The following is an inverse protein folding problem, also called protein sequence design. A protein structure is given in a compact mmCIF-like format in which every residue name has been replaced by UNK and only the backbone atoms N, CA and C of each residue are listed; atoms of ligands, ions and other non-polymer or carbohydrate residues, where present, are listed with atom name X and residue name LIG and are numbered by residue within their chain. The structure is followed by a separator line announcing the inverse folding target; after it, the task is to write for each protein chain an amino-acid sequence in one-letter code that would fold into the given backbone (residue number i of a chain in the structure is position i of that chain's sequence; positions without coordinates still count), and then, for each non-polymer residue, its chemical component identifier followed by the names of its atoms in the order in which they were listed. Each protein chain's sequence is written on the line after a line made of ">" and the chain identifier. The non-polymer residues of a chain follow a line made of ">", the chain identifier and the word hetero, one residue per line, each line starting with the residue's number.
data_IF_033270800401
#
_entry.id   IF_033270800401
#
_cell.length_a   1.000
_cell.length_b   1.000
_cell.length_c   1.000
_cell.angle_alpha   90.00
_cell.angle_beta   90.00
_cell.angle_gamma   90.00
#
_symmetry.space_group_name_H-M   'P 1'
#
loop_
_entity.id
_entity.type
_entity.pdbx_description
1 polymer ?
#
# COMPACT_ATOMS: atom_id res chain seq x y z
N UNK A 1 -30.90 -20.68 43.01
CA UNK A 1 -30.28 -19.60 41.93
C UNK A 1 -30.90 -19.75 40.55
N UNK A 2 -31.67 -19.10 40.25
CA UNK A 2 -32.33 -18.93 39.36
C UNK A 2 -30.78 -18.98 37.86
N UNK A 3 -30.77 -19.61 37.13
CA UNK A 3 -30.08 -19.69 36.09
C UNK A 3 -30.59 -18.29 35.10
N UNK A 4 -29.53 -17.51 34.59
CA UNK A 4 -30.27 -16.24 33.66
C UNK A 4 -30.55 -17.65 32.17
N UNK A 5 -31.57 -17.26 31.59
CA UNK A 5 -32.02 -18.17 30.69
C UNK A 5 -31.37 -17.34 29.24
N UNK A 6 -30.71 -17.93 28.70
CA UNK A 6 -29.72 -17.62 27.96
C UNK A 6 -30.82 -17.11 26.76
N UNK A 7 -30.25 -15.73 25.94
CA UNK A 7 -31.03 -14.94 25.40
C UNK A 7 -31.32 -16.02 23.78
N UNK A 8 -32.43 -16.19 23.27
CA UNK A 8 -32.70 -16.55 21.90
C UNK A 8 -31.45 -16.01 20.77
N UNK A 9 -30.59 -16.85 20.45
CA UNK A 9 -29.85 -16.64 19.05
C UNK A 9 -30.23 -15.72 18.36
N UNK A 10 -31.82 -15.74 17.68
CA UNK A 10 -32.19 -14.79 16.74
C UNK A 10 -32.19 -13.37 17.15
N UNK A 11 -32.87 -13.23 18.86
CA UNK A 11 -32.84 -11.83 19.23
C UNK A 11 -31.44 -11.25 19.62
N UNK A 12 -30.61 -12.09 20.02
CA UNK A 12 -28.57 -11.95 19.84
C UNK A 12 -28.70 -11.44 18.85
N UNK A 13 -28.75 -11.85 17.83
CA UNK A 13 -28.25 -11.25 15.82
C UNK A 13 -29.07 -10.37 15.90
N UNK A 14 -30.43 -9.39 16.19
CA UNK A 14 -30.69 -8.50 15.87
C UNK A 14 -29.97 -7.47 16.55
N UNK A 15 -29.59 -7.79 18.01
CA UNK A 15 -29.14 -6.90 18.89
C UNK A 15 -27.44 -6.53 18.07
N UNK A 16 -27.00 -7.61 17.75
CA UNK A 16 -25.72 -6.96 17.35
C UNK A 16 -26.07 -6.27 15.86
N UNK A 17 -26.64 -6.58 15.14
CA UNK A 17 -27.37 -5.42 14.07
C UNK A 17 -28.11 -4.17 14.51
N UNK A 18 -28.84 -4.08 15.31
CA UNK A 18 -28.54 -2.73 16.09
C UNK A 18 -27.30 -2.07 16.60
N UNK A 19 -26.63 -2.84 16.88
CA UNK A 19 -25.16 -2.33 17.64
C UNK A 19 -24.09 -1.97 16.40
N UNK A 20 -24.29 -2.53 15.42
CA UNK A 20 -23.39 -2.34 14.10
C UNK A 20 -23.91 -1.25 13.13
N UNK A 21 -25.38 -1.11 13.46
CA UNK A 21 -26.10 -0.25 12.88
C UNK A 21 -25.58 1.72 13.57
N UNK A 22 -25.67 1.64 14.92
CA UNK A 22 -25.21 2.31 15.93
C UNK A 22 -23.36 2.75 15.48
N UNK A 23 -22.83 2.37 14.85
CA UNK A 23 -22.10 2.17 15.15
C UNK A 23 -20.57 1.99 16.15
N UNK A 24 -21.40 1.36 17.34
CA UNK A 24 -21.30 0.79 18.55
C UNK A 24 -20.08 -0.83 17.75
N UNK A 25 -19.44 -1.00 17.76
CA UNK A 25 -18.40 -2.03 16.88
C UNK A 25 -17.88 -3.23 17.99
N UNK A 26 -18.18 -2.19 18.67
CA UNK A 26 -16.95 -2.56 20.17
C UNK A 26 -18.00 -4.33 21.13
N UNK A 27 -19.53 -3.29 21.43
CA UNK A 27 -19.84 -3.69 22.22
C UNK A 27 -20.74 -5.08 20.88
N UNK A 28 -20.50 -4.87 19.73
CA UNK A 28 -21.43 -5.62 18.50
C UNK A 28 -20.56 -7.06 18.64
N UNK A 29 -19.48 -6.89 18.83
CA UNK A 29 -18.19 -7.59 18.89
C UNK A 29 -18.35 -8.56 20.42
N UNK A 30 -18.45 -8.02 21.08
CA UNK A 30 -18.66 -8.55 22.65
C UNK A 30 -19.59 -9.40 22.60
N UNK A 31 -21.02 -8.79 21.77
CA UNK A 31 -22.14 -10.15 22.40
C UNK A 31 -22.16 -10.97 20.94
N UNK A 32 -21.18 -11.18 19.98
CA UNK A 32 -21.39 -11.94 18.95
C UNK A 32 -20.42 -13.20 19.60
N UNK A 33 -19.25 -12.43 20.35
CA UNK A 33 -18.58 -13.86 20.98
C UNK A 33 -19.50 -14.40 22.34
N UNK A 34 -20.28 -13.81 22.99
CA UNK A 34 -21.04 -14.32 23.91
C UNK A 34 -22.09 -15.42 23.29
N UNK A 35 -22.34 -14.90 21.70
CA UNK A 35 -23.51 -15.89 20.99
C UNK A 35 -22.76 -16.96 20.50
N UNK A 36 -21.92 -16.93 20.44
CA UNK A 36 -20.22 -18.27 19.73
C UNK A 36 -20.60 -18.72 21.00
N UNK A 37 -20.23 -18.40 22.46
CA UNK A 37 -19.95 -19.14 23.59
C UNK A 37 -20.90 -20.18 23.92
N UNK A 38 -22.23 -19.45 23.94
CA UNK A 38 -23.77 -20.14 24.47
C UNK A 38 -24.50 -20.84 23.58
N UNK A 39 -24.24 -20.50 21.90
CA UNK A 39 -24.76 -21.57 20.79
C UNK A 39 -24.30 -22.79 20.81
N UNK A 40 -25.24 -23.36 20.50
CA UNK A 40 -24.98 -24.69 20.20
C UNK A 40 -24.26 -25.29 18.65
N UNK A 41 -23.89 -26.05 18.69
CA UNK A 41 -22.73 -26.33 17.32
C UNK A 41 -23.73 -25.99 16.08
N UNK A 42 -24.86 -27.02 15.73
CA UNK A 42 -25.63 -26.76 14.48
C UNK A 42 -25.93 -24.95 14.12
N UNK A 43 -26.41 -24.77 15.38
CA UNK A 43 -26.82 -23.23 15.30
C UNK A 43 -25.46 -22.38 15.20
N UNK A 44 -24.54 -22.71 15.58
CA UNK A 44 -23.43 -21.95 15.37
C UNK A 44 -22.93 -22.33 13.61
N UNK A 45 -22.96 -23.47 13.32
CA UNK A 45 -22.60 -23.67 11.62
C UNK A 45 -23.69 -23.42 11.21
N UNK A 46 -25.21 -23.11 11.15
CA UNK A 46 -25.76 -22.21 10.92
C UNK A 46 -25.18 -20.80 10.23
N UNK A 47 -25.37 -20.58 11.30
CA UNK A 47 -24.88 -18.58 11.49
C UNK A 47 -23.33 -18.31 10.12
N UNK A 48 -22.60 -19.63 10.12
CA UNK A 48 -21.55 -19.42 9.85
C UNK A 48 -21.60 -19.65 8.33
N UNK A 49 -22.71 -20.45 7.85
CA UNK A 49 -23.41 -21.02 6.72
C UNK A 49 -24.14 -19.33 5.99
N UNK A 50 -25.09 -18.70 6.79
CA UNK A 50 -25.60 -17.52 6.68
C UNK A 50 -24.50 -16.62 6.18
N UNK A 51 -23.05 -16.51 6.84
CA UNK A 51 -22.67 -15.22 6.74
C UNK A 51 -21.66 -15.59 5.58
N UNK A 52 -21.28 -16.69 4.93
CA UNK A 52 -20.68 -17.14 4.64
C UNK A 52 -21.37 -16.60 2.35
N UNK A 53 -22.43 -17.28 2.91
CA UNK A 53 -23.65 -17.02 1.50
C UNK A 53 -23.66 -15.31 1.80
N UNK A 54 -23.84 -14.64 2.57
CA UNK A 54 -23.99 -13.25 2.11
C UNK A 54 -22.36 -12.56 1.85
N UNK A 55 -21.60 -12.86 2.42
CA UNK A 55 -19.93 -12.89 1.95
C UNK A 55 -19.65 -13.13 0.86
N UNK A 56 -19.90 -13.98 0.22
CA UNK A 56 -18.89 -14.50 -1.20
C UNK A 56 -20.09 -14.54 -2.44
N UNK A 57 -21.33 -14.70 -1.98
CA UNK A 57 -22.62 -14.70 -3.32
C UNK A 57 -23.04 -12.81 -3.34
N UNK A 58 -23.39 -12.74 -4.73
CA UNK A 58 -24.02 -11.62 -4.92
C UNK A 58 -25.21 -11.32 -4.11
N UNK A 59 -25.79 -10.64 -4.21
CA UNK A 59 -26.84 -10.32 -3.32
C UNK A 59 -28.09 -11.08 -3.87
N UNK A 60 -28.85 -11.22 -5.00
CA UNK A 60 -29.84 -11.75 -5.58
C UNK A 60 -29.46 -13.63 -5.20
N UNK A 61 -28.42 -13.66 -6.06
CA UNK A 61 -27.87 -15.52 -5.57
C UNK A 61 -27.59 -15.75 -3.79
N UNK A 62 -27.36 -14.91 -3.17
CA UNK A 62 -27.57 -14.68 -1.76
C UNK A 62 -28.94 -15.69 -1.17
N UNK A 63 -29.74 -13.98 -1.67
CA UNK A 63 -31.61 -14.36 -1.10
C UNK A 63 -31.60 -15.86 -1.63
N UNK A 64 -31.46 -15.83 -3.02
CA UNK A 64 -32.00 -17.41 -3.28
C UNK A 64 -31.75 -18.95 -2.20
N UNK A 65 -30.24 -18.45 -1.93
CA UNK A 65 -30.12 -19.76 -1.12
C UNK A 65 -30.23 -19.78 0.15
N UNK A 66 -30.39 -18.17 0.78
CA UNK A 66 -31.21 -18.12 1.97
C UNK A 66 -32.64 -18.75 2.30
N UNK A 67 -33.32 -18.18 0.91
CA UNK A 67 -34.47 -18.77 0.89
C UNK A 67 -34.54 -20.43 0.80
N UNK A 68 -33.85 -20.77 0.22
CA UNK A 68 -33.64 -22.56 0.10
C UNK A 68 -33.42 -23.13 1.68
N UNK A 69 -32.22 -22.30 2.18
CA UNK A 69 -32.00 -23.01 3.80
C UNK A 69 -32.87 -22.59 4.82
N UNK A 70 -34.01 -21.80 3.83
CA UNK A 70 -35.25 -21.45 5.00
C UNK A 70 -36.72 -22.34 4.69
N UNK A 71 -36.03 -23.54 3.73
CA UNK A 71 -37.03 -24.15 3.39
C UNK A 71 -36.40 -25.81 3.76
N UNK A 72 -35.35 -25.82 3.91
CA UNK A 72 -34.73 -27.34 3.88
C UNK A 72 -34.30 -26.98 5.67
N UNK A 73 -34.63 -26.26 6.33
CA UNK A 73 -34.22 -26.29 7.81
C UNK A 73 -35.10 -25.35 8.66
N UNK A 74 -36.20 -25.74 8.87
CA UNK A 74 -37.72 -25.05 9.93
C UNK A 74 -36.91 -24.86 10.77
N UNK A 75 -36.20 -25.81 12.28
CA UNK A 75 -35.80 -25.02 12.79
C UNK A 75 -34.86 -23.95 13.20
N UNK A 76 -34.52 -23.50 12.36
CA UNK A 76 -33.16 -22.41 12.02
C UNK A 76 -34.33 -21.44 11.26
N UNK A 77 -35.57 -21.11 11.10
CA UNK A 77 -36.01 -20.15 10.70
C UNK A 77 -36.16 -18.69 10.74
N UNK A 78 -35.87 -18.47 12.39
CA UNK A 78 -35.91 -17.63 13.46
C UNK A 78 -34.76 -16.58 13.06
N UNK A 79 -33.44 -17.67 13.18
CA UNK A 79 -32.37 -17.15 12.64
C UNK A 79 -31.80 -16.40 11.19
N UNK A 80 -32.26 -17.47 10.73
CA UNK A 80 -32.18 -17.40 9.22
C UNK A 80 -32.52 -15.54 8.92
N UNK A 81 -33.86 -15.53 9.17
CA UNK A 81 -35.13 -14.30 8.98
C UNK A 81 -34.12 -13.15 9.73
N UNK A 82 -33.56 -13.18 10.75
CA UNK A 82 -32.84 -12.24 11.60
C UNK A 82 -31.60 -11.67 10.76
N UNK A 83 -30.85 -12.63 10.26
CA UNK A 83 -29.82 -12.19 9.15
C UNK A 83 -30.47 -12.08 7.62
N UNK A 84 -31.18 -11.63 7.21
CA UNK A 84 -32.12 -11.55 6.33
C UNK A 84 -31.64 -10.01 5.75
N UNK A 85 -31.14 -9.38 4.47
CA UNK A 85 -30.93 -8.44 4.26
C UNK A 85 -32.45 -7.52 3.90
N UNK A 86 -32.87 -6.26 4.84
CA UNK A 86 -33.95 -5.67 4.29
C UNK A 86 -33.82 -5.28 2.53
N UNK A 87 -34.84 -4.51 2.35
CA UNK A 87 -34.57 -4.43 0.52
C UNK A 87 -33.84 -3.67 -0.01
N UNK A 88 -33.79 -2.18 1.67
CA UNK A 88 -33.07 -0.72 1.13
C UNK A 88 -31.49 -1.32 1.88
N UNK A 89 -31.17 -2.10 2.16
CA UNK A 89 -29.72 -2.68 2.81
C UNK A 89 -29.11 -2.97 1.25
N UNK A 90 -28.09 -2.34 0.61
CA UNK A 90 -27.55 -2.62 -0.68
C UNK A 90 -26.29 -3.57 0.34
N UNK A 91 -25.82 -4.52 -0.08
CA UNK A 91 -24.89 -5.13 0.31
C UNK A 91 -23.52 -4.00 -0.79
N UNK A 92 -23.01 -3.54 0.37
CA UNK A 92 -21.26 -2.60 -0.27
C UNK A 92 -20.67 -3.68 -0.73
N UNK A 93 -20.86 -3.87 -1.95
CA UNK A 93 -19.71 -4.71 -2.65
C UNK A 93 -18.78 -3.47 -3.66
N UNK A 94 -17.76 -3.34 -3.15
CA UNK A 94 -16.72 -2.15 -3.12
C UNK A 94 -16.71 -2.71 -4.76
N UNK A 95 -16.66 -1.20 -5.89
CA UNK A 95 -16.70 -1.35 -6.99
C UNK A 95 -15.77 -2.20 -7.36
N UNK A 96 -15.61 -3.25 -8.17
CA UNK A 96 -14.79 -4.11 -9.21
C UNK A 96 -14.12 -3.24 -9.73
N UNK A 97 -13.53 -2.14 -9.26
CA UNK A 97 -12.69 -1.24 -10.50
C UNK A 97 -11.57 -2.17 -11.64
N UNK A 98 -12.61 -2.31 -12.05
CA UNK A 98 -11.69 -3.06 -13.64
C UNK A 98 -10.06 -2.22 -13.57
N UNK A 99 -9.13 -3.33 -13.78
CA UNK A 99 -8.03 -2.58 -13.45
C UNK A 99 -8.04 -2.13 -14.60
N UNK A 100 -8.13 -0.40 -14.31
CA UNK A 100 -7.73 0.56 -15.59
C UNK A 100 -6.83 0.10 -16.56
N UNK A 101 -7.25 -0.78 -17.66
CA UNK A 101 -6.72 -0.92 -18.87
C UNK A 101 -6.24 0.17 -19.55
N UNK A 102 -4.79 0.66 -19.18
CA UNK A 102 -4.50 1.81 -19.80
C UNK A 102 -4.32 1.81 -21.38
N UNK A 103 -5.57 1.96 -22.11
CA UNK A 103 -5.79 2.08 -22.95
C UNK A 103 -5.25 3.40 -23.33
N UNK A 104 -4.40 3.06 -24.15
CA UNK A 104 -3.63 4.33 -24.50
C UNK A 104 -4.64 4.91 -25.75
N UNK A 105 -4.28 6.31 -25.10
CA UNK A 105 -5.32 7.85 -25.81
C UNK A 105 -5.04 7.49 -27.03
N UNK A 106 -5.49 6.94 -28.10
CA UNK A 106 -5.91 6.80 -29.53
C UNK A 106 -7.40 6.74 -29.82
N UNK A 107 -7.97 7.79 -30.12
CA UNK A 107 -8.83 8.10 -30.83
C UNK A 107 -9.43 7.40 -31.31
N UNK A 108 -10.88 6.66 -31.25
CA UNK A 108 -11.90 6.31 -32.14
C UNK A 108 -13.12 6.07 -31.89
N UNK A 109 -14.00 6.95 -31.66
CA UNK A 109 -15.19 7.09 -32.67
C UNK A 109 -15.71 6.26 -32.94
N UNK A 110 -16.68 5.27 -32.64
CA UNK A 110 -17.75 4.45 -33.33
C UNK A 110 -18.13 3.01 -32.09
N UNK A 111 -19.13 3.27 -31.50
CA UNK A 111 -20.22 2.55 -31.12
C UNK A 111 -20.69 1.72 -32.10
N UNK A 112 -20.84 0.35 -32.40
CA UNK A 112 -21.60 -0.65 -33.10
C UNK A 112 -21.24 -1.88 -33.00
N UNK A 113 -21.56 -2.42 -32.24
CA UNK A 113 -22.09 -4.34 -31.82
C UNK A 113 -20.56 -4.92 -32.04
N UNK A 114 -21.15 -5.70 -30.74
CA UNK A 114 -20.15 -6.78 -30.70
C UNK A 114 -20.61 -7.70 -31.77
N UNK A 115 -19.03 -8.05 -32.67
CA UNK A 115 -19.03 -9.10 -34.16
C UNK A 115 -17.86 -9.59 -33.26
N UNK A 116 -17.60 -10.54 -33.46
CA UNK A 116 -16.61 -12.21 -33.41
C UNK A 116 -15.56 -11.44 -33.66
N UNK A 117 -14.29 -11.11 -33.10
CA UNK A 117 -12.94 -10.44 -33.36
C UNK A 117 -12.35 -11.83 -34.08
N UNK A 118 -12.59 -11.92 -35.43
CA UNK A 118 -11.59 -12.77 -36.21
C UNK A 118 -10.05 -12.01 -36.03
N UNK A 119 -9.11 -12.13 -35.14
CA UNK A 119 -8.01 -11.64 -35.24
C UNK A 119 -6.84 -12.43 -36.51
N UNK A 120 -7.15 -11.83 -37.69
CA UNK A 120 -6.54 -11.67 -38.80
C UNK A 120 -5.70 -11.03 -38.64
N UNK A 121 -4.09 -11.98 -38.49
CA UNK A 121 -3.04 -10.82 -38.00
C UNK A 121 -2.52 -11.02 -39.78
N UNK A 122 -2.47 -9.32 -40.23
CA UNK A 122 -1.78 -9.25 -41.11
C UNK A 122 -0.33 -9.71 -41.42
N UNK A 123 -0.17 -10.65 -42.00
CA UNK A 123 1.65 -11.05 -41.99
C UNK A 123 2.27 -9.99 -42.48
N UNK A 124 2.02 -9.16 -43.08
CA UNK A 124 3.29 -7.97 -43.44
C UNK A 124 3.38 -6.81 -42.54
N UNK A 125 2.23 -6.90 -41.64
CA UNK A 125 2.89 -6.06 -40.40
C UNK A 125 3.43 -6.82 -39.30
N UNK A 126 4.08 -7.58 -39.55
CA UNK A 126 5.24 -8.31 -38.22
C UNK A 126 6.22 -7.72 -38.52
N UNK A 127 6.44 -6.67 -37.66
CA UNK A 127 8.02 -5.67 -37.18
C UNK A 127 9.04 -6.64 -37.32
N UNK A 128 9.88 -6.82 -38.07
CA UNK A 128 10.84 -8.12 -38.43
C UNK A 128 11.65 -7.24 -36.54
N UNK A 129 12.14 -8.66 -35.68
CA UNK A 129 12.54 -8.65 -34.28
C UNK A 129 13.66 -7.44 -34.07
N UNK A 130 14.51 -7.60 -35.31
CA UNK A 130 15.75 -6.40 -35.45
C UNK A 130 15.49 -5.04 -35.59
N UNK A 131 14.15 -4.78 -36.12
CA UNK A 131 13.89 -3.06 -36.32
C UNK A 131 12.79 -2.81 -35.35
N UNK A 132 12.82 -3.59 -33.58
CA UNK A 132 12.10 -2.90 -32.84
C UNK A 132 12.99 -1.43 -31.92
N UNK A 133 12.48 -0.83 -32.39
CA UNK A 133 13.28 0.83 -31.34
C UNK A 133 13.15 0.13 -30.08
N UNK A 134 14.47 -0.40 -29.27
CA UNK A 134 14.63 -0.68 -28.16
C UNK A 134 13.88 0.33 -26.78
N UNK A 135 12.87 0.20 -26.24
CA UNK A 135 11.99 0.95 -25.09
C UNK A 135 13.00 -0.08 -24.07
N UNK A 136 13.30 0.89 -23.13
CA UNK A 136 14.35 -0.12 -21.96
C UNK A 136 13.26 -0.80 -21.10
N UNK A 137 11.65 -1.22 -21.60
CA UNK A 137 10.58 -1.84 -21.02
C UNK A 137 10.67 -3.02 -21.83
N UNK A 138 10.99 -2.96 -22.73
CA UNK A 138 11.33 -4.18 -23.46
C UNK A 138 12.29 -5.07 -23.51
N UNK A 139 13.07 -4.32 -22.55
CA UNK A 139 14.61 -4.91 -22.53
C UNK A 139 14.25 -6.12 -20.73
N UNK A 140 13.27 -5.64 -20.24
CA UNK A 140 12.93 -6.43 -18.82
C UNK A 140 12.34 -7.61 -19.73
N UNK A 141 10.89 -6.89 -20.49
CA UNK A 141 10.14 -8.28 -20.99
C UNK A 141 11.00 -9.37 -21.68
N UNK A 142 12.22 -8.98 -22.52
CA UNK A 142 12.70 -9.54 -23.05
C UNK A 142 13.34 -10.62 -22.59
N UNK A 143 14.25 -9.88 -21.59
CA UNK A 143 15.05 -10.91 -20.73
C UNK A 143 14.65 -11.52 -19.14
N UNK A 144 13.35 -11.19 -19.00
CA UNK A 144 12.64 -12.15 -18.28
C UNK A 144 11.85 -13.40 -19.44
N UNK A 145 11.70 -13.31 -20.47
CA UNK A 145 11.46 -14.21 -21.56
C UNK A 145 12.46 -15.23 -21.81
N UNK A 146 13.35 -14.59 -21.93
CA UNK A 146 14.71 -15.32 -22.27
C UNK A 146 15.05 -15.81 -20.76
N UNK A 147 14.88 -15.83 -19.76
CA UNK A 147 15.15 -16.85 -18.60
C UNK A 147 13.92 -17.98 -18.34
N UNK A 148 13.28 -18.17 -18.98
CA UNK A 148 11.82 -19.31 -18.77
C UNK A 148 12.62 -20.38 -19.69
N UNK A 149 12.66 -21.32 -19.33
CA UNK A 149 13.30 -22.19 -20.11
C UNK A 149 12.54 -22.78 -20.77
N UNK A 150 12.97 -23.47 -22.39
CA UNK A 150 12.28 -23.72 -23.72
C UNK A 150 11.07 -24.53 -23.24
N UNK A 151 11.23 -24.99 -23.08
CA UNK A 151 10.12 -26.36 -22.11
C UNK A 151 8.67 -25.38 -21.66
N UNK A 152 9.33 -24.00 -21.03
CA UNK A 152 8.32 -23.19 -20.27
C UNK A 152 7.11 -22.28 -20.96
N UNK A 153 8.20 -22.34 -22.46
CA UNK A 153 7.58 -21.14 -23.38
C UNK A 153 6.80 -21.87 -24.55
N UNK A 154 6.58 -22.78 -24.96
CA UNK A 154 5.91 -23.81 -25.74
C UNK A 154 4.83 -24.76 -25.30
N UNK A 155 4.38 -24.68 -24.29
CA UNK A 155 3.06 -25.42 -23.47
C UNK A 155 2.30 -24.23 -22.51
N UNK A 156 1.92 -23.85 -23.27
CA UNK A 156 0.54 -22.77 -22.23
C UNK A 156 -0.54 -23.46 -21.85
N UNK A 157 -0.12 -24.44 -21.03
CA UNK A 157 -2.05 -25.39 -20.78
C UNK A 157 -1.49 -26.65 -19.93
N UNK A 158 -0.48 -27.35 -19.95
CA UNK A 158 -0.06 -28.95 -19.57
C UNK A 158 -0.05 -28.81 -18.09
N UNK A 159 -1.13 -29.16 -17.52
CA UNK A 159 -1.22 -29.40 -16.17
C UNK A 159 0.22 -30.07 -15.57
N UNK A 160 0.98 -29.31 -14.39
CA UNK A 160 1.95 -29.77 -14.16
C UNK A 160 2.09 -30.83 -13.27
N UNK A 161 2.41 -32.18 -13.39
CA UNK A 161 2.27 -33.20 -12.35
C UNK A 161 3.05 -32.65 -11.13
N UNK A 162 4.00 -31.80 -10.82
CA UNK A 162 4.21 -31.47 -10.05
C UNK A 162 3.66 -29.86 -9.29
N UNK A 163 3.53 -29.32 -7.95
CA UNK A 163 2.81 -28.47 -7.52
C UNK A 163 4.23 -27.14 -8.66
N UNK A 164 3.96 -26.23 -9.12
CA UNK A 164 4.40 -25.33 -9.50
C UNK A 164 5.21 -24.24 -7.88
N UNK A 165 6.07 -25.12 -7.11
CA UNK A 165 6.91 -24.04 -6.24
C UNK A 165 7.71 -23.15 -7.01
N UNK A 166 6.91 -21.98 -7.36
CA UNK A 166 7.60 -20.63 -7.17
C UNK A 166 9.10 -20.67 -6.43
N UNK A 167 9.91 -20.19 -6.78
CA UNK A 167 10.88 -20.11 -6.02
C UNK A 167 10.64 -18.81 -5.66
N UNK A 168 9.87 -17.68 -6.06
CA UNK A 168 10.09 -16.75 -5.31
C UNK A 168 9.43 -16.90 -3.58
N UNK A 169 10.21 -16.75 -2.80
CA UNK A 169 9.50 -16.17 -1.57
C UNK A 169 8.94 -15.75 -1.48
N UNK A 170 7.54 -15.89 -1.56
CA UNK A 170 6.36 -14.48 -1.76
C UNK A 170 6.26 -13.94 -0.55
N UNK A 171 6.83 -14.70 0.98
CA UNK A 171 6.88 -13.85 2.03
C UNK A 171 8.57 -12.46 1.73
N UNK A 172 9.42 -13.36 1.34
CA UNK A 172 10.80 -12.25 1.24
C UNK A 172 10.32 -11.44 0.01
N UNK A 173 9.15 -11.33 -1.04
CA UNK A 173 8.68 -10.38 -2.17
C UNK A 173 8.25 -9.42 -1.38
N UNK A 174 6.79 -9.91 -0.50
CA UNK A 174 6.19 -8.96 0.05
C UNK A 174 6.71 -8.46 1.09
N UNK A 175 7.76 -8.62 1.22
CA UNK A 175 9.03 -8.02 2.47
C UNK A 175 9.70 -6.86 1.29
N UNK A 176 9.35 -7.01 0.49
CA UNK A 176 10.41 -5.84 -1.09
C UNK A 176 10.15 -4.63 0.19
N UNK A 177 11.62 -4.17 0.47
CA UNK A 177 11.25 -3.18 1.32
C UNK A 177 10.77 -1.87 0.28
N UNK A 178 9.99 -1.30 1.16
CA UNK A 178 8.85 -0.07 0.84
C UNK A 178 9.91 1.01 0.78
N UNK A 179 10.79 1.47 -0.41
CA UNK A 179 11.92 1.93 0.27
C UNK A 179 11.15 3.82 -0.88
N UNK A 180 10.03 4.19 -0.23
CA UNK A 180 9.39 4.99 -0.14
C UNK A 180 8.84 5.94 1.33
N UNK A 181 9.89 7.00 0.92
CA UNK A 181 9.51 8.33 2.12
C UNK A 181 7.88 8.11 2.67
N UNK A 182 7.52 7.83 4.08
CA UNK A 182 6.29 8.14 4.73
C UNK A 182 5.36 9.06 3.91
N UNK A 183 4.24 9.08 4.49
CA UNK A 183 3.58 10.76 4.39
C UNK A 183 3.81 11.45 5.71
N UNK A 184 4.33 12.74 5.47
CA UNK A 184 4.44 13.53 6.76
C UNK A 184 3.18 13.64 7.67
N UNK A 185 1.82 13.79 7.18
CA UNK A 185 0.70 14.02 8.23
C UNK A 185 0.39 12.31 8.66
N UNK A 186 0.15 11.53 7.53
CA UNK A 186 -0.25 10.38 8.23
C UNK A 186 0.37 9.32 8.68
N UNK A 187 1.70 9.36 8.31
CA UNK A 187 2.86 8.41 8.47
C UNK A 187 2.65 6.98 7.80
N UNK A 188 1.79 6.73 6.79
CA UNK A 188 1.61 5.58 5.62
C UNK A 188 2.28 5.86 4.76
N UNK A 189 2.57 4.57 4.06
CA UNK A 189 3.18 4.73 2.87
C UNK A 189 2.30 5.36 2.03
N UNK A 190 3.27 5.76 0.83
CA UNK A 190 2.83 6.76 -0.68
C UNK A 190 2.97 5.60 -1.54
N UNK A 191 1.90 5.85 -2.30
CA UNK A 191 1.86 5.35 -3.74
C UNK A 191 2.96 6.03 -4.57
N UNK A 192 4.22 5.24 -5.76
CA UNK A 192 5.07 6.04 -6.34
C UNK A 192 4.76 7.19 -7.18
N UNK A 193 3.31 7.56 -7.03
CA UNK A 193 2.82 8.58 -8.04
C UNK A 193 2.57 9.67 -7.13
N UNK A 194 1.88 9.41 -5.82
CA UNK A 194 1.82 10.69 -4.83
C UNK A 194 3.71 11.06 -4.81
N UNK A 195 4.63 11.27 -5.38
CA UNK A 195 6.00 11.84 -5.43
C UNK A 195 6.08 12.32 -6.63
N UNK A 196 5.45 12.53 -7.67
CA UNK A 196 5.37 12.71 -8.94
C UNK A 196 4.52 14.24 -9.16
N UNK A 197 4.15 15.19 -8.10
CA UNK A 197 3.57 16.31 -8.19
C UNK A 197 3.83 17.08 -9.16
N UNK A 198 2.93 18.19 -9.66
CA UNK A 198 3.64 19.35 -10.31
C UNK A 198 4.67 20.17 -10.11
N UNK A 199 4.37 20.38 -8.41
CA UNK A 199 5.81 21.05 -7.73
C UNK A 199 7.23 20.41 -7.61
N UNK A 200 7.17 18.73 -7.84
CA UNK A 200 7.98 18.23 -7.82
C UNK A 200 9.03 18.49 -9.35
N UNK A 201 8.01 18.47 -10.39
CA UNK A 201 8.32 18.54 -11.92
C UNK A 201 8.97 20.32 -12.14
N UNK A 202 8.24 21.07 -11.17
CA UNK A 202 8.89 22.47 -11.37
C UNK A 202 10.21 22.82 -10.25
N UNK A 203 10.84 21.61 -10.07
CA UNK A 203 11.94 21.42 -9.33
C UNK A 203 11.66 21.85 -7.78
N UNK A 204 10.44 21.89 -7.43
CA UNK A 204 10.11 22.98 -5.94
C UNK A 204 9.79 21.77 -4.89
N UNK A 205 10.48 20.46 -5.06
CA UNK A 205 10.85 19.99 -4.39
C UNK A 205 9.44 18.80 -3.73
N UNK A 206 9.32 17.63 -3.08
CA UNK A 206 8.52 16.90 -2.79
C UNK A 206 7.10 17.32 -1.71
N UNK A 207 6.05 17.53 -1.70
CA UNK A 207 5.28 17.94 -0.86
C UNK A 207 5.15 16.74 0.65
N UNK A 208 5.65 15.70 0.78
CA UNK A 208 5.65 14.49 1.18
C UNK A 208 3.97 14.03 1.66
N UNK A 209 3.07 14.52 1.09
CA UNK A 209 1.61 13.90 1.24
C UNK A 209 1.25 12.64 0.44
N UNK A 210 0.62 11.99 1.00
CA UNK A 210 -0.45 10.77 0.52
C UNK A 210 -1.42 11.72 -0.33
N UNK A 211 -1.79 10.62 -1.68
CA UNK A 211 -3.25 11.09 -2.51
C UNK A 211 -4.01 11.72 -1.22
N UNK A 212 -4.71 11.05 -0.24
CA UNK A 212 -5.91 11.17 0.61
C UNK A 212 -5.66 12.37 1.47
N UNK A 213 -3.90 12.84 1.83
CA UNK A 213 -4.18 13.80 2.75
C UNK A 213 -3.76 14.96 2.13
N UNK A 214 -3.68 14.88 1.01
CA UNK A 214 -3.53 16.12 0.01
C UNK A 214 -4.94 16.55 -0.28
N UNK A 215 -6.11 15.85 -0.72
CA UNK A 215 -7.15 15.97 -1.06
C UNK A 215 -8.06 16.65 0.08
N UNK A 216 -7.43 16.11 1.81
CA UNK A 216 -8.11 16.41 2.57
C UNK A 216 -7.70 17.82 3.24
N UNK A 217 -6.49 18.35 2.14
CA UNK A 217 -6.16 19.58 2.51
C UNK A 217 -5.11 19.94 3.51
N UNK A 218 -4.68 18.66 4.14
CA UNK A 218 -3.36 18.97 5.44
C UNK A 218 -2.06 19.38 4.93
N UNK A 219 -1.31 20.00 5.83
CA UNK A 219 -0.31 20.52 5.82
C UNK A 219 0.39 19.53 5.15
N UNK A 220 1.79 20.00 4.24
CA UNK A 220 2.72 18.90 3.53
C UNK A 220 3.70 19.95 3.93
N UNK A 221 4.95 19.62 3.30
CA UNK A 221 6.44 20.12 3.52
C UNK A 221 6.42 21.88 2.96
N UNK A 222 7.28 22.35 3.32
CA UNK A 222 7.40 24.35 2.96
C UNK A 222 7.61 24.14 1.51
N UNK A 223 7.50 24.55 0.75
CA UNK A 223 8.03 25.09 -0.64
C UNK A 223 9.64 25.05 -1.04
N UNK A 224 10.00 23.93 -1.29
CA UNK A 224 11.80 24.56 -1.55
C UNK A 224 11.83 25.56 -3.16
N UNK A 225 12.97 25.98 -2.95
CA UNK A 225 13.67 26.95 -3.89
C UNK A 225 14.21 26.10 -5.40
N UNK A 226 13.62 26.23 -6.71
CA UNK A 226 14.20 25.84 -7.51
C UNK A 226 15.73 25.24 -7.24
N UNK A 227 16.08 24.21 -8.01
CA UNK A 227 17.57 23.53 -7.89
C UNK A 227 17.90 23.17 -6.49
N UNK A 228 17.01 22.94 -5.24
CA UNK A 228 17.37 22.27 -3.78
C UNK A 228 18.55 21.28 -3.92
N UNK A 229 19.40 21.13 -2.63
CA UNK A 229 19.55 20.05 -2.93
C UNK A 229 18.91 18.83 -2.25
N UNK A 230 19.43 17.47 -2.10
CA UNK A 230 18.87 16.29 -1.46
C UNK A 230 19.24 16.50 -0.30
N UNK A 231 19.70 17.30 0.36
CA UNK A 231 19.86 17.41 1.99
C UNK A 231 19.04 18.66 2.75
N UNK A 232 18.92 19.56 1.30
CA UNK A 232 17.68 20.52 1.40
C UNK A 232 16.11 19.80 2.18
N UNK A 233 16.17 18.79 1.11
CA UNK A 233 15.00 18.22 1.18
C UNK A 233 14.22 17.47 2.11
N UNK A 234 15.91 16.73 3.08
CA UNK A 234 15.88 16.07 3.98
C UNK A 234 15.63 16.68 4.98
N UNK A 235 16.04 17.93 5.38
CA UNK A 235 16.18 18.94 6.26
C UNK A 235 15.00 19.36 6.35
N UNK A 236 14.17 19.98 5.63
CA UNK A 236 13.02 20.33 5.54
C UNK A 236 11.80 19.55 5.72
N UNK A 237 11.90 18.05 5.31
CA UNK A 237 11.18 17.19 6.07
C UNK A 237 11.62 16.67 7.86
N UNK A 238 12.89 16.99 7.96
CA UNK A 238 12.97 16.36 9.68
C UNK A 238 12.48 17.50 10.41
N UNK A 239 12.65 19.08 9.57
CA UNK A 239 12.43 19.98 10.50
C UNK A 239 10.92 20.11 10.76
N UNK A 240 10.02 19.65 9.73
CA UNK A 240 8.99 19.77 9.90
C UNK A 240 8.15 18.33 10.59
N UNK A 241 8.38 17.33 10.97
CA UNK A 241 8.49 16.30 11.51
C UNK A 241 8.62 17.05 13.14
N UNK A 242 10.19 17.56 13.24
CA UNK A 242 9.97 17.92 14.58
C UNK A 242 9.12 18.85 15.01
N UNK A 243 8.68 19.74 14.41
CA UNK A 243 7.67 20.80 14.39
C UNK A 243 6.22 19.90 14.49
N UNK A 244 5.83 19.10 14.29
CA UNK A 244 4.30 18.58 13.96
C UNK A 244 3.88 17.68 14.75
N UNK A 245 5.40 16.88 15.38
CA UNK A 245 5.20 15.64 16.33
C UNK A 245 6.01 15.77 17.81
N UNK A 246 5.85 15.45 18.32
CA UNK A 246 6.85 15.24 19.91
C UNK A 246 7.84 14.53 19.64
N UNK A 247 8.75 16.10 19.44
CA UNK A 247 10.13 15.26 18.85
C UNK A 247 11.10 14.57 20.37
N UNK A 248 10.36 14.91 21.06
CA UNK A 248 11.62 14.11 22.47
C UNK A 248 11.91 12.64 22.18
N UNK A 249 10.73 12.25 21.21
CA UNK A 249 11.70 10.55 20.68
C UNK A 249 11.97 10.71 19.82
N UNK A 250 13.19 10.05 19.51
CA UNK A 250 13.89 9.86 18.43
C UNK A 250 13.36 8.45 17.93
N UNK A 251 12.54 7.98 18.11
CA UNK A 251 11.44 6.98 17.28
C UNK A 251 11.17 7.31 15.85
N UNK A 252 10.53 8.89 15.70
CA UNK A 252 9.93 8.88 14.56
C UNK A 252 11.07 9.11 13.63
N UNK A 253 12.37 9.94 13.77
CA UNK A 253 13.87 9.55 13.20
C UNK A 253 14.25 8.95 13.01
N UNK A 254 14.15 7.38 13.90
CA UNK A 254 14.71 6.09 13.15
C UNK A 254 13.86 5.85 12.65
N UNK A 255 12.74 5.90 12.46
CA UNK A 255 12.10 5.05 11.49
C UNK A 255 11.98 6.29 10.22
N UNK A 256 12.24 7.00 9.82
CA UNK A 256 12.36 8.10 9.02
C UNK A 256 13.86 7.62 8.19
N UNK A 257 14.73 6.99 9.16
CA UNK A 257 16.04 6.52 8.72
C UNK A 257 16.14 5.19 7.96
N UNK A 258 15.23 4.33 8.54
CA UNK A 258 15.05 2.91 7.93
C UNK A 258 14.02 3.06 6.56
N UNK A 259 13.69 3.93 6.13
CA UNK A 259 12.76 4.02 5.37
C UNK A 259 13.33 4.95 4.07
N UNK A 260 14.68 5.42 4.64
CA UNK A 260 15.26 6.48 3.55
C UNK A 260 16.12 5.81 2.51
N UNK A 261 16.62 6.08 1.56
CA UNK A 261 17.73 5.47 1.25
C UNK A 261 19.20 5.70 1.11
N UNK A 262 20.10 5.07 0.77
CA UNK A 262 21.59 4.97 1.07
C UNK A 262 22.27 6.42 0.77
N UNK A 263 21.61 7.29 0.29
CA UNK A 263 22.13 8.80 0.02
C UNK A 263 21.73 9.74 1.27
N UNK A 264 20.07 9.41 1.55
CA UNK A 264 19.69 10.14 2.66
C UNK A 264 19.73 9.95 4.26
N UNK A 265 20.16 8.29 4.76
CA UNK A 265 20.78 7.91 5.94
C UNK A 265 21.42 9.18 6.45
N UNK A 266 22.69 9.21 5.81
CA UNK A 266 23.63 10.07 6.64
C UNK A 266 23.63 11.30 6.98
N UNK A 267 22.38 11.80 5.84
CA UNK A 267 21.97 13.47 6.34
C UNK A 267 21.07 13.36 7.36
N UNK A 268 20.74 12.52 7.73
CA UNK A 268 19.19 12.13 8.81
C UNK A 268 19.98 11.89 10.20
N UNK A 269 20.93 10.99 10.28
CA UNK A 269 21.79 10.34 11.39
C UNK A 269 22.73 12.14 11.90
N UNK A 270 23.11 12.75 10.56
CA UNK A 270 23.57 14.06 11.01
C UNK A 270 22.86 15.13 11.99
N UNK A 271 21.55 14.93 10.98
CA UNK A 271 20.47 15.60 11.43
C UNK A 271 19.92 15.59 13.15
N UNK A 272 19.65 14.32 13.66
CA UNK A 272 19.01 13.34 14.52
C UNK A 272 20.29 13.82 15.26
N UNK A 273 21.69 13.74 15.44
CA UNK A 273 22.28 13.62 16.13
C UNK A 273 22.83 15.75 16.95
N UNK A 274 22.41 16.29 15.46
CA UNK A 274 22.32 18.18 16.47
C UNK A 274 21.51 18.37 16.80
N UNK A 275 20.00 18.00 16.32
CA UNK A 275 18.54 18.14 16.78
C UNK A 275 17.97 17.60 17.57
N UNK A 276 18.22 16.72 18.11
CA UNK A 276 17.67 15.78 19.01
C UNK A 276 18.39 15.69 20.21
N UNK A 277 17.69 15.44 21.26
CA UNK A 277 18.95 15.17 23.14
C UNK A 277 18.98 13.72 22.88
N UNK A 278 19.48 13.05 23.31
CA UNK A 278 19.65 11.63 23.52
C UNK A 278 18.83 11.00 24.80
N UNK A 279 17.43 10.81 24.45
CA UNK A 279 16.69 10.58 25.13
C UNK A 279 17.45 9.36 26.21
N UNK A 280 17.43 8.81 27.53
CA UNK A 280 17.61 7.72 28.06
C UNK A 280 17.62 6.61 27.69
N UNK A 281 18.90 6.29 27.33
CA UNK A 281 18.89 4.69 26.84
C UNK A 281 18.24 3.58 27.39
N UNK A 282 16.64 3.70 27.09
CA UNK A 282 15.69 2.72 27.27
C UNK A 282 16.30 1.54 27.81
N UNK A 283 16.32 1.39 29.51
CA UNK A 283 16.58 0.89 30.27
C UNK A 283 16.22 -0.48 29.35
N UNK A 284 17.35 -1.50 29.56
CA UNK A 284 17.13 -2.86 28.58
C UNK A 284 15.62 -3.47 29.18
N UNK A 285 14.83 -3.84 28.11
CA UNK A 285 13.70 -4.11 28.51
C UNK A 285 14.10 -5.65 29.00
N UNK A 286 14.40 -5.69 30.62
CA UNK A 286 14.38 -7.39 30.71
C UNK A 286 12.93 -7.42 30.84
N UNK A 287 12.68 -7.83 29.76
CA UNK A 287 11.24 -8.67 29.47
C UNK A 287 11.43 -9.97 30.17
N UNK A 288 11.05 -9.82 31.15
CA UNK A 288 11.28 -11.95 32.01
C UNK A 288 10.02 -12.00 31.18
N UNK A 289 9.81 -12.57 30.32
CA UNK A 289 9.39 -13.03 29.26
C UNK A 289 8.27 -13.79 29.17
N UNK A 290 7.88 -14.27 30.65
CA UNK A 290 7.06 -14.93 30.93
C UNK A 290 5.50 -13.86 31.46
N UNK A 291 4.53 -13.34 30.53
CA UNK A 291 3.78 -14.38 29.63
C UNK A 291 3.36 -13.21 28.77
N UNK A 292 3.92 -12.75 27.81
CA UNK A 292 3.21 -11.92 26.51
C UNK A 292 1.59 -12.08 27.05
N UNK A 293 1.56 -13.48 26.99
CA UNK A 293 0.02 -13.84 26.82
C UNK A 293 -0.23 -14.28 28.11
N UNK A 294 -1.96 -13.65 28.81
CA UNK A 294 -2.49 -14.14 29.40
C UNK A 294 -3.98 -14.38 29.70
N UNK A 295 -4.75 -14.57 31.34
CA UNK A 295 -5.91 -14.50 31.17
C UNK A 295 -6.18 -12.77 31.30
N UNK A 296 -6.79 -12.25 30.24
CA UNK A 296 -7.72 -10.66 31.21
C UNK A 296 -8.39 -10.87 31.87
N UNK A 297 -8.11 -10.46 33.38
CA UNK A 297 -9.09 -10.21 34.34
C UNK A 297 -10.39 -9.62 34.10
N UNK A 298 -10.51 -8.99 33.15
CA UNK A 298 -12.10 -7.90 32.69
C UNK A 298 -12.88 -9.08 32.13
N UNK A 299 -12.53 -9.70 30.53
CA UNK A 299 -12.94 -10.48 29.84
C UNK A 299 -12.70 -11.56 30.03
N UNK A 300 -11.80 -12.05 30.51
CA UNK A 300 -11.82 -13.85 31.09
C UNK A 300 -11.03 -14.33 29.53
N UNK A 301 -10.74 -14.19 29.13
CA UNK A 301 -9.79 -14.17 27.48
C UNK A 301 -8.35 -14.36 27.63
N UNK A 302 -7.73 -15.14 27.15
CA UNK A 302 -6.39 -15.52 27.14
C UNK A 302 -5.63 -14.67 25.90
N UNK A 303 -5.28 -13.61 26.14
CA UNK A 303 -4.77 -12.60 25.01
C UNK A 303 -3.19 -11.94 25.58
N UNK A 304 -2.72 -10.74 24.58
CA UNK A 304 -2.12 -10.13 25.12
C UNK A 304 -1.85 -9.22 26.15
N UNK A 305 -1.43 -9.20 27.10
CA UNK A 305 -1.56 -8.41 28.08
C UNK A 305 -1.08 -7.13 28.32
N UNK A 306 -2.07 -6.14 27.81
CA UNK A 306 -1.51 -4.78 27.75
C UNK A 306 -0.65 -3.85 28.90
N UNK A 307 -1.57 -4.20 29.62
CA UNK A 307 -1.49 -3.84 31.35
C UNK A 307 -1.42 -4.75 32.43
N UNK A 308 -0.44 -4.98 33.11
CA UNK A 308 -0.47 -5.76 34.28
C UNK A 308 -0.12 -4.14 35.71
N UNK A 309 -1.20 -4.15 36.06
CA UNK A 309 -0.98 -3.26 37.44
C UNK A 309 -0.27 -3.84 38.81
N UNK A 310 1.05 -2.86 39.24
CA UNK A 310 1.65 -2.64 39.75
C UNK A 310 1.26 -4.28 40.96
N UNK A 311 -0.04 -3.76 41.40
CA UNK A 311 -0.88 -4.83 42.18
C UNK A 311 -0.59 -6.47 41.81
N UNK A 312 0.39 -6.92 40.56
CA UNK A 312 0.10 -7.88 40.14
C UNK A 312 -1.55 -8.78 39.57
N UNK A 313 -2.21 -8.32 40.53
CA UNK A 313 -4.24 -8.91 40.26
C UNK A 313 -4.48 -9.15 38.89
N UNK A 314 -4.46 -7.53 39.23
CA UNK A 314 -5.25 -6.47 37.26
C UNK A 314 -4.78 -7.32 36.31
N UNK A 315 -4.87 -8.17 35.31
CA UNK A 315 -3.91 -8.27 33.58
C UNK A 315 -5.37 -8.15 33.15
N UNK A 316 -5.44 -6.53 32.10
CA UNK A 316 -6.01 -5.81 31.21
C UNK A 316 -5.35 -6.75 29.93
N UNK A 317 -5.83 -7.30 29.24
CA UNK A 317 -5.78 -7.37 27.58
C UNK A 317 -5.95 -5.50 26.84
N UNK A 318 -5.37 -5.61 25.61
CA UNK A 318 -5.83 -4.13 25.25
C UNK A 318 -6.62 -3.56 24.86
N UNK A 319 -7.91 -4.50 24.54
CA UNK A 319 -9.16 -4.16 24.57
C UNK A 319 -9.88 -3.56 25.45
N UNK A 320 -9.51 -3.97 26.65
CA UNK A 320 -9.90 -3.58 28.05
C UNK A 320 -9.30 -3.12 28.70
N UNK A 321 -8.10 -2.53 28.87
CA UNK A 321 -7.32 -1.34 29.13
C UNK A 321 -8.04 0.11 28.78
N UNK A 322 -8.13 0.84 30.20
CA UNK A 322 -9.03 2.07 30.10
C UNK A 322 -8.33 3.12 29.31
N UNK A 323 -6.87 2.67 29.40
CA UNK A 323 -6.38 4.28 28.66
C UNK A 323 -6.25 3.79 26.97
N UNK A 324 -6.35 2.31 26.38
CA UNK A 324 -6.92 2.18 25.09
C UNK A 324 -8.38 2.58 24.62
N UNK A 325 -9.28 2.76 26.01
CA UNK A 325 -10.74 3.18 25.59
C UNK A 325 -10.96 4.69 25.03
N UNK A 326 -9.74 5.44 25.79
CA UNK A 326 -10.03 6.88 25.32
C UNK A 326 -9.36 7.47 24.44
N UNK A 327 -8.10 6.60 23.88
CA UNK A 327 -7.15 7.25 22.38
C UNK A 327 -7.82 6.14 21.56
N UNK A 328 -8.38 5.54 21.28
CA UNK A 328 -8.85 4.76 20.00
C UNK A 328 -9.76 5.50 18.82
N UNK A 329 -9.47 6.13 18.20
CA UNK A 329 -9.70 6.92 17.61
C UNK A 329 -9.91 5.14 16.21
N UNK A 330 -11.10 5.20 15.92
CA UNK A 330 -11.40 4.11 15.75
C UNK A 330 -10.87 3.89 14.36
N UNK A 331 -10.40 2.40 14.05
CA UNK A 331 -9.48 1.71 12.63
C UNK A 331 -10.56 2.08 11.50
N UNK A 332 -10.58 3.43 10.75
CA UNK A 332 -11.80 3.95 9.99
C UNK A 332 -12.52 5.40 10.50
N UNK A 333 -12.37 5.84 11.81
CA UNK A 333 -12.71 7.01 11.62
C UNK A 333 -11.96 8.35 11.42
N UNK A 334 -11.47 8.09 10.40
CA UNK A 334 -11.16 9.70 9.55
C UNK A 334 -12.53 10.10 9.64
N UNK A 335 -12.90 10.93 10.69
CA UNK A 335 -14.25 11.86 10.97
C UNK A 335 -14.44 11.90 9.27
N UNK A 336 -15.83 11.40 8.64
CA UNK A 336 -16.22 11.79 7.44
C UNK A 336 -16.61 13.20 7.17
N UNK A 337 -15.55 14.36 7.29
CA UNK A 337 -16.25 15.57 6.80
C UNK A 337 -16.16 15.75 5.72
N UNK A 338 -16.02 15.10 4.84
CA UNK A 338 -16.45 15.16 3.26
C UNK A 338 -18.16 15.76 3.43
N UNK A 339 -19.01 15.13 4.19
CA UNK A 339 -19.82 16.48 4.03
C UNK A 339 -20.16 17.87 4.28
N UNK A 340 -18.90 18.12 5.30
CA UNK A 340 -18.75 19.62 5.40
C UNK A 340 -17.83 20.02 4.04
N UNK A 341 -17.11 19.24 3.92
CA UNK A 341 -16.03 20.35 2.49
C UNK A 341 -17.05 19.77 1.43
N UNK A 342 -17.53 19.08 1.04
CA UNK A 342 -18.39 18.88 -0.18
C UNK A 342 -19.72 20.13 0.39
N UNK A 343 -19.94 20.71 1.42
CA UNK A 343 -20.83 22.19 1.69
C UNK A 343 -19.82 23.38 1.13
N UNK A 344 -19.04 23.08 1.70
CA UNK A 344 -17.54 24.07 1.84
C UNK A 344 -17.16 24.58 0.07
N UNK A 345 -16.87 23.56 -0.44
CA UNK A 345 -16.51 23.62 -1.79
C UNK A 345 -18.38 23.63 -2.62
N UNK A 346 -19.12 23.99 -2.67
CA UNK A 346 -20.60 24.28 -3.14
C UNK A 346 -20.77 25.43 -3.01
N UNK A 347 -20.34 25.95 -1.55
CA UNK A 347 -20.73 27.25 -1.11
C UNK A 347 -19.29 28.34 -1.61
N UNK A 348 -18.45 27.83 -1.83
CA UNK A 348 -17.38 28.57 -2.76
C UNK A 348 -17.22 28.24 -4.43
N UNK A 349 -17.98 27.29 -4.97
CA UNK A 349 -18.62 27.82 -6.24
C UNK A 349 -19.45 28.64 -6.63
N UNK A 350 -20.80 28.54 -5.45
CA UNK A 350 -22.24 29.34 -5.75
C UNK A 350 -21.34 31.35 -5.48
N UNK A 351 -20.35 30.84 -4.48
CA UNK A 351 -19.64 32.31 -4.44
C UNK A 351 -19.00 32.98 -5.50
N UNK A 352 -18.52 32.32 -6.46
CA UNK A 352 -17.38 32.40 -7.72
C UNK A 352 -17.89 32.92 -8.68
N UNK A 353 -18.76 32.06 -8.86
CA UNK A 353 -20.29 31.91 -10.05
C UNK A 353 -21.13 33.55 -10.00
N UNK A 354 -21.23 33.49 -8.65
CA UNK A 354 -22.38 35.24 -8.02
C UNK A 354 -21.17 36.47 -8.52
N UNK A 355 -19.28 36.15 -8.25
CA UNK A 355 -18.41 37.60 -8.93
C UNK A 355 -18.83 37.31 -10.28
N UNK A 356 -18.53 36.22 -11.48
CA UNK A 356 -18.37 35.74 -12.20
C UNK A 356 -19.66 36.77 -13.60
N UNK A 357 -20.75 36.64 -12.87
CA UNK A 357 -22.21 37.64 -13.19
C UNK A 357 -22.07 38.83 -12.93
N UNK A 358 -21.41 39.10 -11.86
CA UNK A 358 -21.15 40.71 -11.79
C UNK A 358 -20.14 41.23 -12.53
N UNK A 359 -19.32 40.52 -12.90
CA UNK A 359 -17.92 41.30 -13.27
C UNK A 359 -19.16 41.23 -15.08
N UNK A 360 -19.02 39.72 -15.64
CA UNK A 360 -20.28 40.31 -17.17
C UNK A 360 -21.23 41.52 -17.55
N UNK A 361 -21.78 42.24 -16.22
CA UNK A 361 -22.64 43.04 -16.60
C UNK A 361 -21.97 44.64 -16.48
N UNK A 362 -20.61 44.55 -16.34
CA UNK A 362 -19.71 46.03 -15.99
C UNK A 362 -19.23 45.81 -17.55
N UNK A 363 -19.00 45.69 -18.69
CA UNK A 363 -17.67 44.97 -19.33
C UNK A 363 -18.60 45.38 -21.02
N UNK A 364 -19.11 46.27 -21.11
CA UNK A 364 -19.78 46.42 -22.64
C UNK A 364 -19.23 48.06 -22.67
N UNK A 365 -18.27 48.30 -23.00
CA UNK A 365 -17.46 49.21 -23.69
C UNK A 365 -15.80 50.00 -23.71
N UNK A 366 -15.77 49.66 -25.40
CA UNK A 366 -14.16 50.17 -25.36
C UNK A 366 -13.45 49.50 -25.87
N UNK A 367 -13.54 48.47 -27.57
CA UNK A 367 -12.42 48.13 -28.51
C UNK A 367 -11.80 49.32 -28.80
N UNK A 368 -10.38 49.99 -28.85
CA UNK A 368 -9.29 50.53 -28.45
C UNK A 368 -8.15 49.57 -29.31
N UNK A 369 -8.16 50.04 -30.80
CA UNK A 369 -7.16 49.57 -31.70
C UNK A 369 -5.58 48.99 -31.34
N UNK A 370 -5.25 48.02 -31.29
CA UNK A 370 -3.94 47.27 -30.79
C UNK A 370 -2.91 46.88 -32.07
N UNK A 371 -2.03 47.98 -32.11
CA UNK A 371 -0.75 47.97 -32.80
C UNK A 371 0.22 46.78 -32.95
N UNK A 372 0.65 46.42 -34.04
CA UNK A 372 1.51 45.90 -34.64
C UNK A 372 2.82 46.14 -34.12
N UNK A 373 4.13 45.53 -33.35
CA UNK A 373 5.27 45.93 -33.75
C UNK A 373 5.77 45.02 -35.15
N UNK A 374 7.13 45.14 -35.41
CA UNK A 374 7.91 45.40 -36.90
C UNK A 374 8.79 44.23 -36.85
N UNK A 375 9.11 43.81 -37.81
CA UNK A 375 10.22 42.83 -38.41
C UNK A 375 11.16 43.96 -39.09
N UNK A 376 12.41 43.55 -38.14
CA UNK A 376 14.03 44.12 -38.67
C UNK A 376 15.14 43.04 -37.34
N UNK A 377 16.14 42.75 -38.06
CA UNK A 377 17.11 42.98 -38.99
C UNK A 377 18.18 41.40 -38.72
N UNK A 378 18.35 40.72 -39.67
CA UNK A 378 20.06 40.19 -39.56
C UNK A 378 21.38 41.23 -39.24
N UNK A 379 21.96 40.50 -38.81
CA UNK A 379 23.55 41.18 -38.28
C UNK A 379 24.24 40.13 -37.68
N UNK A 380 25.49 39.67 -38.76
CA UNK A 380 26.51 38.87 -38.77
C UNK A 380 27.05 38.29 -37.03
N UNK A 381 28.41 37.31 -37.58
CA UNK A 381 28.70 36.47 -36.92
C UNK A 381 29.89 36.66 -36.02
N UNK A 382 30.49 35.91 -35.09
CA UNK A 382 31.41 36.13 -35.02
C UNK A 382 31.79 35.41 -33.35
N UNK A 383 32.95 34.01 -33.61
CA UNK A 383 33.48 33.52 -32.38
C UNK A 383 33.37 31.95 -31.86
N UNK A 384 33.85 31.48 -32.99
CA UNK A 384 34.25 30.00 -32.58
C UNK A 384 35.34 29.73 -31.75
N UNK A 385 34.87 28.83 -30.48
CA UNK A 385 35.77 28.71 -29.12
C UNK A 385 35.68 27.24 -28.77
N UNK A 386 36.83 26.01 -29.56
CA UNK A 386 37.39 25.34 -29.27
C UNK A 386 37.08 24.47 -27.68
N UNK A 387 36.84 23.76 -26.79
CA UNK A 387 37.07 23.02 -26.22
C UNK A 387 38.15 21.66 -26.04
N UNK A 388 39.29 22.24 -25.33
CA UNK A 388 40.65 21.45 -24.62
C UNK A 388 40.32 19.86 -24.55
N UNK A 389 40.66 19.31 -25.09
CA UNK A 389 40.78 17.58 -24.56
C UNK A 389 41.22 17.59 -22.95
N UNK A 390 40.80 17.33 -22.00
CA UNK A 390 41.07 16.87 -21.11
C UNK A 390 41.77 14.96 -20.91
N UNK A 391 43.10 15.07 -20.86
CA UNK A 391 43.65 13.42 -20.59
C UNK A 391 43.02 12.90 -19.51
N UNK A 392 42.59 11.34 -19.43
CA UNK A 392 42.17 10.59 -18.90
C UNK A 392 43.05 10.19 -17.59
N UNK A 393 42.19 9.86 -16.88
CA UNK A 393 42.97 9.37 -15.65
C UNK A 393 43.29 8.16 -15.48
N UNK A 394 44.80 7.54 -15.25
CA UNK A 394 45.37 6.22 -15.25
C UNK A 394 44.45 5.30 -14.14
N UNK A 395 44.11 4.27 -14.18
CA UNK A 395 43.39 3.27 -13.36
C UNK A 395 44.77 3.43 -11.79
N UNK A 396 43.82 3.62 -10.90
CA UNK A 396 44.85 3.71 -9.35
C UNK A 396 44.51 2.40 -8.64
N UNK A 397 45.15 1.37 -8.95
CA UNK A 397 45.01 0.36 -8.35
C UNK A 397 44.94 0.41 -6.57
N UNK A 398 43.87 0.50 -6.06
CA UNK A 398 43.96 1.08 -4.78
C UNK A 398 43.81 -0.57 -3.98
N UNK A 399 45.13 -0.95 -3.34
CA UNK A 399 44.88 -2.15 -2.33
C UNK A 399 43.69 -2.04 -1.33
N UNK A 400 42.59 -3.17 -1.06
CA UNK A 400 41.63 -3.19 -0.23
C UNK A 400 42.35 -3.45 1.18
N UNK A 401 42.36 -2.09 2.05
CA UNK A 401 42.61 -2.25 3.20
C UNK A 401 41.13 -1.85 4.54
N UNK A 402 39.77 -2.49 3.63
CA UNK A 402 38.92 -2.46 4.86
C UNK A 402 38.95 -4.22 5.28
N UNK A 403 38.31 -4.17 6.30
CA UNK A 403 38.37 -5.65 6.91
C UNK A 403 37.23 -6.53 6.09
N UNK A 404 36.15 -5.77 5.69
CA UNK A 404 34.89 -6.11 4.89
C UNK A 404 35.45 -6.26 3.39
N UNK A 405 36.29 -5.49 3.05
CA UNK A 405 36.61 -5.74 1.24
C UNK A 405 37.61 -7.02 1.33
N UNK A 406 38.06 -7.73 2.42
CA UNK A 406 38.96 -8.57 2.58
C UNK A 406 38.01 -10.16 2.79
N UNK A 407 37.09 -10.08 3.54
CA UNK A 407 36.53 -11.01 3.93
C UNK A 407 34.96 -11.12 2.72
N UNK A 408 35.12 -10.46 1.73
CA UNK A 408 34.31 -10.73 0.81
C UNK A 408 35.21 -11.29 -0.42
N UNK A 409 36.51 -10.87 -0.88
CA UNK A 409 37.00 -11.46 -1.79
C UNK A 409 37.53 -12.69 -0.66
N UNK A 410 37.43 -12.80 -0.24
CA UNK A 410 37.75 -14.69 0.69
C UNK A 410 36.61 -15.23 0.21
N UNK A 411 34.90 -14.79 0.56
CA UNK A 411 33.88 -15.62 0.14
C UNK A 411 34.06 -15.88 -1.03
N UNK A 412 34.30 -14.93 -2.27
CA UNK A 412 34.49 -15.06 -3.52
C UNK A 412 35.32 -16.16 -3.67
N UNK A 413 36.43 -16.12 -3.24
CA UNK A 413 37.17 -16.96 -3.44
C UNK A 413 36.46 -18.79 -3.22
N UNK A 414 36.31 -18.60 -1.76
CA UNK A 414 35.65 -20.09 -2.10
C UNK A 414 34.81 -20.44 -2.93
N UNK A 415 33.79 -19.70 -2.81
CA UNK A 415 32.61 -20.06 -4.30
C UNK A 415 33.31 -20.55 -5.59
N UNK A 416 34.61 -19.98 -5.90
CA UNK A 416 35.28 -20.83 -7.10
C UNK A 416 35.69 -21.67 -6.34
N UNK A 417 36.41 -22.38 -5.58
CA UNK A 417 36.60 -23.74 -5.15
C UNK A 417 36.07 -24.46 -5.37
N UNK A 418 34.58 -24.03 -4.71
CA UNK A 418 33.51 -25.23 -4.33
C UNK A 418 32.63 -25.93 -6.20
N UNK A 419 33.39 -24.94 -6.86
CA UNK A 419 32.59 -24.81 -8.38
C UNK A 419 33.65 -25.99 -9.31
N UNK A 420 34.93 -26.35 -8.72
CA UNK A 420 36.27 -27.26 -9.61
C UNK A 420 35.87 -28.56 -9.04
N UNK A 421 34.90 -29.22 -8.25
CA UNK A 421 35.17 -30.42 -7.73
C UNK A 421 34.15 -30.73 -8.28
N UNK A 422 34.00 -31.33 -9.30
CA UNK A 422 32.90 -32.79 -10.13
C UNK A 422 33.17 -33.34 -11.15
N UNK A 423 34.17 -33.61 -11.68
CA UNK A 423 34.83 -34.27 -13.02
C UNK A 423 35.65 -35.56 -12.65
N UNK A 424 34.88 -36.45 -12.30
CA UNK A 424 35.92 -37.82 -11.76
C UNK A 424 35.36 -38.60 -12.23
N UNK A 425 35.83 -39.08 -13.39
CA UNK A 425 35.13 -40.21 -14.49
C UNK A 425 34.81 -41.51 -13.78
N UNK A 426 33.46 -42.24 -13.92
CA UNK A 426 33.68 -43.64 -13.17
C UNK A 426 33.55 -44.32 -15.10
N UNK A 427 34.64 -45.39 -15.00
CA UNK A 427 35.41 -46.37 -15.62
C UNK A 427 34.23 -47.45 -15.53
N UNK A 428 33.27 -47.92 -16.54
CA UNK A 428 32.32 -48.87 -16.19
C UNK A 428 33.51 -49.96 -16.97
N UNK A 429 33.58 -51.01 -16.09
CA UNK A 429 34.09 -52.34 -16.51
C UNK A 429 32.83 -53.50 -17.32
N UNK A 430 32.94 -53.85 -18.19
CA UNK A 430 31.63 -55.01 -18.68
C UNK A 430 32.49 -56.46 -18.18
N UNK A 431 31.87 -56.81 -17.28
CA UNK A 431 32.46 -58.31 -17.34
C UNK A 431 31.20 -59.15 -18.70
N UNK A 432 32.19 -60.13 -19.62
CA UNK A 432 31.40 -60.75 -20.50
C UNK A 432 31.12 -62.33 -20.15
N UNK A 433 30.72 -63.11 -19.49
CA UNK A 433 30.19 -64.65 -19.26
C UNK A 433 29.43 -64.94 -19.61
N UNK A 434 28.88 -65.58 -21.19
CA UNK A 434 29.00 -67.09 -21.27
C UNK A 434 28.01 -68.07 -20.42
#
# INVERSE_FOLDING_TARGET
>A
MNTPTQPDPSESLRAIRTLVQAQDLRTAKQQLRQLQSGADDPTWAMIVEIANTLRFKTHAVALTKLRKLWRDNEQFRPLIEACVPKANERQHIPPNTPAQSFAATGDRTNATRASKVKTRTEPDRRVEPGRRVRNPNAKVVDDYEKALARDERDEPGTPRSEPIIDRHDYDIDVLTHVATTLCVSCRLERAAIDRHTERVQDGHGDDGLCGECRSLGRPGLPELPSGHTLADQVHARLDYLAEHFTAEDRGIFRQEWRYADRHARPIISAWVKANTTAGPEPAPLTAESSTLNDWCTQCGEYRYIAHTAADEVTKLCIDCDPRNQQTLVPAGSIEVRHNQYDREIRDTASQVDAVRVADSVSGRGGQKERPRPRETSKGAAVGQLSPTKSPAPKPQTTGANTPFEKARVVAQERRRAIGRSTGGGIVAKRSIRR
#
